data_IF_702294404873
#
_entry.id   IF_702294404873
#
_cell.length_a   1.000
_cell.length_b   1.000
_cell.length_c   1.000
_cell.angle_alpha   90.00
_cell.angle_beta   90.00
_cell.angle_gamma   90.00
#
_symmetry.space_group_name_H-M   'P 1'
#
loop_
_entity.id
_entity.type
_entity.pdbx_description
1 polymer ?
#
# COMPACT_ATOMS: atom_id res chain seq x y z
N UNK A 1 -31.43 -64.22 35.94
CA UNK A 1 -32.54 -64.83 35.45
C UNK A 1 -32.90 -64.26 33.78
N UNK A 2 -32.67 -65.47 32.79
CA UNK A 2 -32.19 -66.61 32.49
C UNK A 2 -31.19 -66.04 31.20
N UNK A 3 -30.15 -66.49 30.95
CA UNK A 3 -29.59 -67.88 30.48
C UNK A 3 -30.02 -68.57 29.37
N UNK A 4 -28.77 -68.83 29.02
CA UNK A 4 -28.91 -69.89 27.73
C UNK A 4 -29.91 -70.17 26.84
N UNK A 5 -29.08 -70.15 25.70
CA UNK A 5 -28.92 -71.50 24.65
C UNK A 5 -28.29 -71.06 23.01
N UNK A 6 -27.20 -71.80 23.32
CA UNK A 6 -26.17 -71.73 22.02
C UNK A 6 -27.05 -72.70 21.40
N UNK A 7 -26.71 -73.06 19.87
CA UNK A 7 -26.50 -74.11 18.51
C UNK A 7 -25.60 -73.26 17.76
N UNK A 8 -24.54 -74.46 18.02
CA UNK A 8 -23.21 -74.81 17.23
C UNK A 8 -24.34 -75.66 15.74
N UNK A 9 -23.28 -75.37 14.99
CA UNK A 9 -22.94 -76.41 13.77
C UNK A 9 -23.01 -75.94 12.63
N UNK A 10 -21.67 -76.34 11.69
CA UNK A 10 -21.20 -76.46 10.52
C UNK A 10 -21.46 -75.29 9.31
N UNK A 11 -20.01 -75.46 8.97
CA UNK A 11 -19.49 -75.72 7.83
C UNK A 11 -19.92 -75.60 6.50
N UNK A 12 -19.49 -74.58 5.45
CA UNK A 12 -19.37 -74.39 4.46
C UNK A 12 -18.69 -73.59 3.68
N UNK A 13 -17.42 -73.71 3.07
CA UNK A 13 -15.95 -72.87 2.94
C UNK A 13 -16.42 -72.72 1.29
N UNK A 14 -16.11 -71.02 1.01
CA UNK A 14 -15.83 -71.23 -0.36
C UNK A 14 -14.84 -70.28 -0.63
N UNK A 15 -13.50 -71.19 -1.29
CA UNK A 15 -11.90 -69.95 -1.11
C UNK A 15 -12.83 -69.06 -2.52
N UNK A 16 -12.84 -67.56 -2.39
CA UNK A 16 -12.43 -66.23 -3.36
C UNK A 16 -11.80 -65.48 -3.13
N UNK A 17 -10.38 -65.70 -4.03
CA UNK A 17 -9.35 -64.68 -3.51
C UNK A 17 -9.90 -63.18 -3.98
N UNK A 18 -10.00 -62.29 -2.92
CA UNK A 18 -10.32 -61.07 -3.14
C UNK A 18 -8.82 -59.84 -3.08
N UNK A 19 -8.60 -59.63 -4.14
CA UNK A 19 -6.90 -58.80 -4.17
C UNK A 19 -6.98 -57.67 -3.39
N UNK A 20 -5.86 -57.78 -2.03
CA UNK A 20 -5.15 -56.57 -2.11
C UNK A 20 -5.28 -55.26 -2.59
N UNK A 21 -6.33 -54.61 -2.53
CA UNK A 21 -5.97 -53.14 -3.54
C UNK A 21 -5.55 -52.23 -2.22
N UNK A 22 -3.98 -52.31 -2.13
CA UNK A 22 -3.43 -51.32 -1.95
C UNK A 22 -3.55 -49.66 -2.51
N UNK A 23 -4.79 -48.81 -1.98
CA UNK A 23 -5.03 -47.62 -2.67
C UNK A 23 -3.94 -46.86 -1.81
N UNK A 24 -2.77 -46.83 -2.15
CA UNK A 24 -1.79 -45.75 -2.27
C UNK A 24 -2.85 -44.13 -1.77
N UNK A 25 -3.54 -43.68 -1.24
CA UNK A 25 -3.34 -42.30 -1.43
C UNK A 25 -1.87 -41.62 -0.72
N UNK A 26 -1.63 -40.98 -2.20
CA UNK A 26 -0.97 -39.99 -2.16
C UNK A 26 -1.80 -38.58 -1.62
N UNK A 27 -1.64 -38.30 -0.48
CA UNK A 27 -1.41 -37.22 -0.45
C UNK A 27 -0.40 -36.52 -0.78
N UNK A 28 -0.56 -36.17 -1.88
CA UNK A 28 -0.27 -34.81 -2.60
C UNK A 28 -0.31 -33.68 -1.99
N UNK A 29 0.20 -32.63 -1.37
CA UNK A 29 0.20 -31.78 -0.14
C UNK A 29 -0.36 -30.62 -1.81
N UNK A 30 -1.11 -30.16 -1.27
CA UNK A 30 -2.39 -28.45 -2.27
C UNK A 30 -1.70 -27.78 -1.49
N UNK A 31 0.05 -27.47 -1.43
CA UNK A 31 0.21 -26.22 -0.93
C UNK A 31 0.21 -25.35 -2.30
N UNK A 32 -0.78 -24.81 -2.73
CA UNK A 32 -0.86 -24.28 -4.11
C UNK A 32 -2.49 -23.33 -3.88
N UNK A 33 -2.05 -22.57 -2.73
CA UNK A 33 -3.29 -21.71 -2.36
C UNK A 33 -2.35 -20.33 -1.99
N UNK A 34 -1.28 -21.01 -1.43
CA UNK A 34 -0.04 -19.51 -0.31
C UNK A 34 0.65 -19.03 -1.60
N UNK A 35 0.67 -18.90 -2.53
CA UNK A 35 2.01 -18.00 -3.65
C UNK A 35 1.11 -17.56 -4.18
N UNK A 36 -0.29 -16.97 -4.31
CA UNK A 36 -0.90 -16.08 -5.30
C UNK A 36 -1.39 -14.95 -3.83
N UNK A 37 -1.34 -15.22 -2.95
CA UNK A 37 -1.70 -13.59 -1.67
C UNK A 37 -0.94 -12.68 -1.75
N UNK A 38 0.89 -13.15 -2.22
CA UNK A 38 1.58 -11.83 -2.42
C UNK A 38 1.64 -10.95 -3.58
N UNK A 39 1.10 -9.59 -3.08
CA UNK A 39 1.49 -8.54 -4.41
C UNK A 39 2.37 -8.93 -5.73
N UNK A 40 1.85 -8.99 -6.24
CA UNK A 40 3.05 -9.33 -7.68
C UNK A 40 3.30 -7.94 -7.85
N UNK A 41 4.67 -8.02 -7.70
CA UNK A 41 5.29 -6.37 -7.90
C UNK A 41 4.91 -5.86 -9.20
N UNK A 42 5.08 -6.69 -9.90
CA UNK A 42 4.64 -6.11 -11.90
C UNK A 42 3.30 -5.44 -11.92
N UNK A 43 2.25 -6.00 -11.33
CA UNK A 43 0.46 -5.92 -10.82
C UNK A 43 0.16 -4.85 -10.33
N UNK A 44 1.15 -4.14 -9.48
CA UNK A 44 1.18 -3.19 -8.61
C UNK A 44 1.78 -1.87 -9.21
N UNK A 45 2.99 -2.04 -9.70
CA UNK A 45 3.31 -1.40 -10.74
C UNK A 45 2.43 -0.36 -11.34
N UNK A 46 1.89 -1.82 -12.31
CA UNK A 46 0.84 -1.29 -13.21
C UNK A 46 -0.20 -0.67 -12.76
N UNK A 47 -0.59 -1.24 -11.62
CA UNK A 47 -1.82 -0.27 -11.13
C UNK A 47 -1.46 0.89 -10.87
N UNK A 48 -0.81 1.55 -10.44
CA UNK A 48 -0.36 2.33 -9.70
C UNK A 48 0.29 3.61 -10.92
N UNK A 49 0.42 3.34 -11.72
CA UNK A 49 1.15 4.13 -13.19
C UNK A 49 -0.32 3.98 -13.99
N UNK A 50 -0.81 2.76 -14.11
CA UNK A 50 -1.63 2.54 -15.57
C UNK A 50 -2.88 2.72 -14.58
N UNK A 51 -3.55 2.02 -13.84
CA UNK A 51 -4.87 2.13 -13.71
C UNK A 51 -5.48 3.14 -12.27
N UNK A 52 -4.59 3.85 -11.47
CA UNK A 52 -4.89 4.80 -10.66
C UNK A 52 -5.31 6.29 -11.33
N UNK A 53 -4.41 6.56 -12.15
CA UNK A 53 -4.56 8.01 -12.76
C UNK A 53 -6.05 7.54 -13.45
N UNK A 54 -6.34 6.56 -14.39
CA UNK A 54 -7.74 6.17 -14.83
C UNK A 54 -9.14 6.86 -13.66
N UNK A 55 -8.65 5.52 -12.95
CA UNK A 55 -9.61 5.97 -11.54
C UNK A 55 -10.20 7.17 -11.28
N UNK A 56 -9.40 8.05 -10.89
CA UNK A 56 -9.02 9.39 -10.34
C UNK A 56 -9.58 10.29 -11.29
N UNK A 57 -8.98 10.42 -12.66
CA UNK A 57 -10.14 11.22 -13.76
C UNK A 57 -11.52 10.67 -14.16
N UNK A 58 -11.58 9.47 -14.55
CA UNK A 58 -12.95 8.76 -15.35
C UNK A 58 -13.90 8.36 -13.99
N UNK A 59 -13.98 7.86 -13.49
CA UNK A 59 -14.60 7.20 -11.98
C UNK A 59 -14.82 7.68 -10.53
N UNK A 60 -13.88 8.45 -9.95
CA UNK A 60 -14.00 8.63 -8.29
C UNK A 60 -14.93 10.09 -8.19
N UNK A 61 -15.19 11.18 -9.03
CA UNK A 61 -16.13 12.02 -9.40
C UNK A 61 -17.71 11.75 -8.80
N UNK A 62 -17.79 10.44 -9.27
CA UNK A 62 -19.05 9.66 -9.44
C UNK A 62 -19.42 8.31 -8.28
N UNK A 63 -18.13 7.43 -8.53
CA UNK A 63 -17.88 6.38 -8.21
C UNK A 63 -17.20 6.61 -6.88
N UNK A 64 -17.24 7.54 -5.77
CA UNK A 64 -15.86 7.27 -5.05
C UNK A 64 -16.73 7.81 -3.80
N UNK A 65 -15.96 8.49 -2.28
CA UNK A 65 -16.35 7.75 -1.04
C UNK A 65 -17.40 9.19 -0.54
N UNK A 66 -17.65 9.74 -1.15
CA UNK A 66 -18.88 10.95 -1.18
C UNK A 66 -20.11 10.91 -1.35
N UNK A 67 -21.07 10.13 -0.44
CA UNK A 67 -22.06 9.47 -0.10
C UNK A 67 -23.19 10.68 -0.74
N UNK A 68 -23.31 11.99 -1.06
CA UNK A 68 -23.83 13.17 -1.67
C UNK A 68 -23.71 12.57 -3.15
N UNK A 69 -22.77 12.55 -3.60
CA UNK A 69 -22.33 12.18 -5.00
C UNK A 69 -22.50 10.86 -5.81
N UNK A 70 -21.98 9.96 -5.07
CA UNK A 70 -21.87 8.50 -4.87
C UNK A 70 -23.02 8.09 -5.80
N UNK A 71 -22.80 7.05 -7.18
CA UNK A 71 -23.88 6.64 -8.16
C UNK A 71 -23.95 5.02 -8.16
N UNK A 72 -24.94 4.28 -8.22
CA UNK A 72 -25.19 2.96 -7.91
C UNK A 72 -24.76 1.86 -6.81
N UNK A 73 -24.38 2.91 -5.76
CA UNK A 73 -23.75 2.37 -4.40
C UNK A 73 -22.53 1.70 -4.58
N UNK A 74 -21.84 2.10 -5.39
CA UNK A 74 -20.48 1.46 -5.96
C UNK A 74 -19.44 2.90 -5.33
N UNK A 75 -18.42 2.26 -4.71
CA UNK A 75 -17.40 3.08 -4.39
C UNK A 75 -15.54 2.19 -4.86
N UNK A 76 -15.02 2.71 -6.00
CA UNK A 76 -13.90 2.47 -6.46
C UNK A 76 -12.86 3.02 -5.90
N UNK A 77 -12.89 4.42 -4.84
CA UNK A 77 -12.12 4.66 -4.29
C UNK A 77 -11.07 3.46 -3.65
N UNK A 78 -11.52 2.32 -3.02
CA UNK A 78 -11.01 1.57 -2.21
C UNK A 78 -11.07 -0.26 -3.07
N UNK A 79 -9.72 -0.99 -2.40
CA UNK A 79 -10.10 -2.42 -2.95
C UNK A 79 -11.16 -3.42 -2.62
N UNK A 80 -11.38 -3.19 -1.44
CA UNK A 80 -12.77 -3.75 -1.36
C UNK A 80 -14.13 -3.44 -2.19
N UNK A 81 -13.83 -2.18 -1.95
CA UNK A 81 -15.37 -1.27 -3.07
C UNK A 81 -15.43 -2.06 -4.31
N UNK A 82 -14.20 -1.78 -5.13
CA UNK A 82 -13.82 -2.32 -6.33
C UNK A 82 -14.45 -3.42 -6.72
N UNK A 83 -14.24 -4.76 -5.39
CA UNK A 83 -14.70 -6.02 -5.30
C UNK A 83 -15.79 -6.14 -5.37
N UNK A 84 -16.63 -5.55 -4.16
CA UNK A 84 -17.83 -5.78 -3.99
C UNK A 84 -18.92 -4.85 -4.59
N UNK A 85 -18.47 -4.16 -5.33
CA UNK A 85 -19.41 -3.10 -6.23
C UNK A 85 -20.16 -2.59 -5.77
N UNK A 86 -21.46 -2.50 -6.28
CA UNK A 86 -23.07 -1.22 -6.16
C UNK A 86 -24.23 -2.45 -6.31
N UNK A 87 -24.81 -1.66 -6.79
CA UNK A 87 -26.32 -2.43 -6.74
C UNK A 87 -26.52 -3.48 -7.81
N UNK A 88 -25.39 -3.31 -8.85
CA UNK A 88 -25.56 -4.27 -9.67
C UNK A 88 -25.10 -5.31 -9.80
N UNK A 89 -24.23 -5.51 -8.35
CA UNK A 89 -23.50 -6.57 -8.05
C UNK A 89 -21.91 -6.05 -8.16
N UNK A 90 -21.01 -7.36 -8.00
CA UNK A 90 -19.42 -6.98 -8.14
C UNK A 90 -19.27 -6.14 -9.10
N UNK A 91 -18.55 -5.07 -9.51
CA UNK A 91 -17.91 -4.20 -10.54
C UNK A 91 -16.78 -4.87 -11.04
N UNK A 92 -15.67 -5.72 -10.67
CA UNK A 92 -14.57 -6.81 -11.73
C UNK A 92 -14.95 -8.11 -10.70
N UNK A 93 -14.69 -9.41 -11.93
CA UNK A 93 -14.44 -10.33 -12.06
C UNK A 93 -13.37 -10.22 -12.12
N UNK A 94 -12.02 -10.70 -11.03
CA UNK A 94 -10.85 -11.23 -11.53
C UNK A 94 -10.38 -11.93 -12.28
N UNK A 95 -9.37 -11.56 -13.50
CA UNK A 95 -9.10 -12.53 -14.53
C UNK A 95 -10.34 -12.94 -15.72
N UNK A 96 -11.27 -11.91 -15.65
CA UNK A 96 -12.57 -11.92 -16.86
C UNK A 96 -12.62 -10.51 -16.96
N UNK A 97 -12.24 -9.86 -18.12
CA UNK A 97 -12.79 -8.64 -18.43
C UNK A 97 -14.28 -8.80 -19.40
N UNK A 98 -14.43 -9.44 -19.54
CA UNK A 98 -16.04 -9.39 -19.82
C UNK A 98 -17.09 -10.15 -19.35
N UNK A 99 -16.91 -10.65 -18.24
CA UNK A 99 -17.80 -10.82 -16.75
C UNK A 99 -17.55 -9.50 -15.86
N UNK A 100 -17.09 -9.01 -16.53
CA UNK A 100 -16.33 -7.62 -15.52
C UNK A 100 -17.44 -6.40 -15.72
N UNK A 101 -18.74 -6.03 -15.00
CA UNK A 101 -19.49 -4.85 -15.21
C UNK A 101 -18.65 -3.07 -15.35
N UNK A 102 -17.53 -3.43 -14.83
CA UNK A 102 -16.81 -1.83 -15.19
C UNK A 102 -16.23 -1.63 -16.48
N UNK A 103 -15.33 -2.98 -17.02
CA UNK A 103 -15.22 -3.15 -18.58
C UNK A 103 -15.99 -3.16 -19.41
N UNK A 104 -17.19 -3.54 -19.01
CA UNK A 104 -18.53 -3.53 -20.08
C UNK A 104 -19.12 -2.02 -20.27
N UNK A 105 -19.03 -1.41 -19.10
CA UNK A 105 -19.85 -0.14 -18.99
C UNK A 105 -18.60 1.24 -19.80
N UNK A 106 -17.26 0.74 -19.56
CA UNK A 106 -16.33 1.99 -20.28
C UNK A 106 -16.09 1.46 -21.93
N UNK A 107 -16.40 -0.27 -22.24
CA UNK A 107 -16.65 -0.46 -23.63
C UNK A 107 -17.66 0.31 -24.59
N UNK A 108 -18.81 0.41 -23.45
CA UNK A 108 -20.28 0.89 -23.38
C UNK A 108 -21.04 -0.19 -24.56
N UNK A 109 -20.83 -1.26 -24.07
CA UNK A 109 -21.40 -2.64 -24.61
C UNK A 109 -22.83 -2.42 -24.52
N UNK A 110 -23.11 -2.25 -23.44
CA UNK A 110 -24.85 -1.69 -23.03
C UNK A 110 -25.04 -0.02 -23.22
N UNK A 111 -25.55 0.59 -24.11
CA UNK A 111 -25.72 2.07 -23.71
C UNK A 111 -26.37 2.52 -22.67
N UNK A 112 -27.02 1.91 -21.64
CA UNK A 112 -28.03 2.14 -20.65
C UNK A 112 -26.91 2.31 -19.44
N UNK A 113 -25.77 1.54 -19.14
CA UNK A 113 -25.20 1.20 -18.51
C UNK A 113 -23.51 1.40 -18.79
N UNK A 114 -23.32 2.65 -19.90
CA UNK A 114 -22.26 3.49 -20.55
C UNK A 114 -22.04 4.52 -19.53
N UNK A 115 -20.56 3.88 -18.62
CA UNK A 115 -19.45 5.09 -18.07
C UNK A 115 -18.27 5.62 -18.88
N UNK A 116 -17.44 6.48 -18.73
CA UNK A 116 -18.35 7.80 -18.35
C UNK A 116 -19.45 8.45 -18.99
N UNK A 117 -20.64 9.58 -18.33
CA UNK A 117 -21.42 9.66 -18.96
C UNK A 117 -21.09 11.19 -20.19
N UNK A 118 -19.78 12.06 -19.76
CA UNK A 118 -19.63 13.22 -20.17
C UNK A 118 -18.75 12.68 -21.65
N UNK A 119 -18.35 11.27 -21.69
CA UNK A 119 -18.01 11.09 -22.50
C UNK A 119 -17.09 9.55 -22.66
N UNK A 120 -16.83 9.29 -23.73
CA UNK A 120 -15.82 7.80 -23.56
C UNK A 120 -14.45 8.17 -23.01
N UNK A 121 -14.06 7.67 -22.47
CA UNK A 121 -12.62 7.61 -22.00
C UNK A 121 -11.38 6.96 -23.22
N UNK A 122 -10.60 7.57 -23.36
CA UNK A 122 -9.47 7.16 -24.70
C UNK A 122 -9.05 5.08 -24.75
N UNK A 123 -8.94 5.53 -26.07
CA UNK A 123 -9.29 3.38 -26.26
C UNK A 123 -7.78 2.43 -25.28
N UNK A 124 -6.63 3.85 -25.35
CA UNK A 124 -6.07 2.93 -24.34
C UNK A 124 -6.18 3.02 -22.85
N UNK A 125 -6.80 3.82 -22.50
CA UNK A 125 -7.22 3.72 -21.29
C UNK A 125 -8.03 2.78 -20.86
N UNK A 126 -9.25 2.14 -21.66
CA UNK A 126 -9.96 1.26 -21.89
C UNK A 126 -9.33 -0.27 -21.77
N UNK A 127 -7.88 -0.09 -22.55
CA UNK A 127 -7.16 -1.28 -22.80
C UNK A 127 -6.61 -1.47 -21.21
N UNK A 128 -6.12 -0.66 -20.87
CA UNK A 128 -5.29 -0.92 -19.33
C UNK A 128 -6.00 -1.27 -18.37
N UNK A 129 -7.98 -0.90 -18.52
CA UNK A 129 -8.19 -1.20 -17.61
C UNK A 129 -8.61 -3.24 -17.57
N UNK A 130 -8.95 -3.07 -18.97
CA UNK A 130 -9.06 -5.02 -20.15
C UNK A 130 -8.15 -5.84 -18.84
N UNK A 131 -6.43 -5.28 -19.30
CA UNK A 131 -5.04 -5.64 -19.12
C UNK A 131 -5.02 -5.95 -17.42
N UNK A 132 -5.23 -5.13 -16.54
CA UNK A 132 -5.42 -5.31 -15.43
C UNK A 132 -6.34 -6.04 -14.73
N UNK A 133 -7.51 -6.25 -15.15
CA UNK A 133 -8.48 -7.20 -14.46
C UNK A 133 -8.51 -8.48 -15.07
N UNK A 134 -7.62 -8.53 -16.33
CA UNK A 134 -6.91 -10.18 -17.14
C UNK A 134 -5.59 -10.33 -15.97
N UNK A 135 -4.83 -9.58 -15.32
CA UNK A 135 -3.59 -10.02 -13.97
C UNK A 135 -4.80 -10.60 -13.17
N UNK A 136 -6.02 -10.38 -12.46
CA UNK A 136 -6.18 -10.65 -11.27
C UNK A 136 -7.00 -8.90 -10.40
N UNK A 137 -6.79 -8.17 -10.98
CA UNK A 137 -6.93 -6.29 -10.89
C UNK A 137 -6.04 -6.62 -9.29
N UNK A 138 -4.95 -7.15 -9.24
CA UNK A 138 -4.06 -6.39 -8.47
C UNK A 138 -4.04 -4.80 -7.99
N UNK A 139 -4.24 -5.10 -6.55
CA UNK A 139 -4.73 -3.41 -6.12
C UNK A 139 -4.04 -2.72 -4.69
N UNK A 140 -3.36 -2.15 -4.81
CA UNK A 140 -1.92 -1.87 -3.99
C UNK A 140 -3.41 -1.48 -2.70
N UNK A 141 -3.96 -1.00 -2.91
CA UNK A 141 -4.67 -0.44 -1.92
C UNK A 141 -5.56 -1.75 -0.99
N UNK A 142 -5.40 -2.95 -1.13
CA UNK A 142 -5.33 -4.26 -0.46
C UNK A 142 -4.00 -4.00 1.00
N UNK A 143 -4.48 -4.03 2.16
CA UNK A 143 -3.31 -3.87 3.15
C UNK A 143 -2.23 -4.43 2.95
N UNK A 144 -2.06 -5.10 2.33
CA UNK A 144 -0.41 -5.78 2.42
C UNK A 144 0.77 -4.73 1.35
N UNK A 145 -0.47 -4.38 0.35
CA UNK A 145 0.72 -3.51 -0.18
C UNK A 145 1.11 -1.92 -0.52
N UNK A 146 -0.11 -1.64 0.38
CA UNK A 146 -0.43 -0.46 0.85
C UNK A 146 0.60 -0.54 2.24
N UNK A 147 0.57 -1.34 2.86
CA UNK A 147 1.93 -1.47 4.08
C UNK A 147 3.18 -1.86 3.37
N UNK A 148 2.98 -2.23 2.09
CA UNK A 148 4.65 -2.57 1.51
C UNK A 148 5.47 -1.35 1.02
N UNK A 149 4.79 -0.11 0.51
CA UNK A 149 4.78 0.79 -0.44
C UNK A 149 4.57 2.00 0.46
N UNK A 150 4.39 1.61 1.46
CA UNK A 150 3.94 2.52 2.28
C UNK A 150 5.46 2.64 3.64
N UNK A 151 5.80 1.31 3.51
CA UNK A 151 7.04 1.21 4.55
C UNK A 151 8.15 1.62 3.47
N UNK A 152 8.38 1.31 2.09
CA UNK A 152 9.48 1.54 1.39
C UNK A 152 9.77 3.13 0.95
N UNK A 153 8.58 3.96 0.87
CA UNK A 153 8.92 5.67 0.80
C UNK A 153 9.29 6.42 2.78
N UNK A 154 10.34 6.59 2.31
CA UNK A 154 11.14 6.84 4.01
C UNK A 154 9.56 8.17 4.07
N UNK A 155 9.70 9.04 3.09
CA UNK A 155 8.17 10.10 3.62
C UNK A 155 6.88 10.00 3.55
N UNK A 156 6.42 8.82 3.25
CA UNK A 156 5.11 8.23 3.09
C UNK A 156 4.64 7.21 3.92
N UNK A 157 5.43 6.69 4.81
CA UNK A 157 5.35 6.24 5.75
C UNK A 157 4.84 6.76 7.11
N UNK A 158 3.64 7.01 8.04
CA UNK A 158 2.75 7.65 8.94
C UNK A 158 3.29 6.86 9.98
N UNK A 159 3.62 5.60 9.88
CA UNK A 159 3.56 4.68 11.23
C UNK A 159 5.07 4.14 11.37
N UNK A 160 5.65 4.28 10.66
CA UNK A 160 6.90 3.51 10.71
C UNK A 160 8.56 4.69 11.21
N UNK A 161 8.37 5.48 10.19
CA UNK A 161 9.73 6.40 10.39
C UNK A 161 9.63 7.93 10.17
N UNK A 162 8.04 8.21 10.13
CA UNK A 162 7.77 9.51 9.43
C UNK A 162 7.29 10.35 11.22
N UNK A 163 7.15 9.20 12.17
CA UNK A 163 6.74 9.87 13.74
C UNK A 163 7.81 9.98 14.43
N UNK A 164 9.11 9.34 13.97
CA UNK A 164 10.53 9.65 14.80
C UNK A 164 11.02 11.12 14.10
N UNK A 165 10.34 11.50 13.12
CA UNK A 165 11.00 12.37 12.27
C UNK A 165 10.95 13.93 13.23
N UNK A 166 12.25 14.59 13.79
CA UNK A 166 12.15 15.75 14.57
C UNK A 166 10.42 16.63 14.96
N UNK A 167 10.19 16.53 13.28
CA UNK A 167 9.20 17.71 13.28
C UNK A 167 7.52 17.05 13.67
N UNK A 168 7.48 15.73 13.71
CA UNK A 168 5.99 15.31 14.44
C UNK A 168 6.38 14.64 16.00
N UNK A 169 7.73 14.80 16.76
CA UNK A 169 7.45 14.74 18.06
C UNK A 169 7.37 15.68 19.01
N UNK A 170 6.67 15.62 20.11
CA UNK A 170 6.37 16.91 21.06
C UNK A 170 7.17 17.52 21.02
N UNK A 171 7.51 19.42 21.15
CA UNK A 171 8.62 19.97 21.40
C UNK A 171 8.95 19.40 22.70
N UNK A 172 10.58 19.16 23.42
CA UNK A 172 10.40 19.23 24.70
C UNK A 172 11.45 20.53 25.23
N UNK A 173 10.84 21.05 26.45
CA UNK A 173 11.72 22.65 26.43
C UNK A 173 13.37 21.68 27.61
N UNK A 174 14.21 21.89 27.20
CA UNK A 174 15.57 21.33 27.46
C UNK A 174 16.38 22.92 27.89
N UNK A 175 16.74 22.64 29.48
CA UNK A 175 17.10 23.67 29.86
C UNK A 175 18.77 23.90 29.56
N UNK A 176 19.33 24.76 29.17
CA UNK A 176 20.52 25.29 28.52
C UNK A 176 21.45 24.44 29.14
N UNK A 177 22.36 24.01 28.46
CA UNK A 177 23.72 23.64 29.21
C UNK A 177 24.89 24.76 30.11
N UNK A 178 25.58 24.51 31.07
CA UNK A 178 26.31 24.98 31.47
C UNK A 178 27.41 24.61 30.61
N UNK A 179 28.37 25.78 30.30
CA UNK A 179 29.63 26.34 29.45
C UNK A 179 30.71 26.91 30.84
N UNK A 180 31.86 27.10 30.24
CA UNK A 180 32.55 27.58 30.56
C UNK A 180 33.06 28.73 30.22
N UNK A 181 32.72 29.07 28.95
CA UNK A 181 32.65 30.84 28.49
C UNK A 181 31.51 31.17 27.99
N UNK A 182 30.61 31.28 28.81
CA UNK A 182 29.48 32.04 28.80
C UNK A 182 29.29 33.76 28.22
N UNK A 183 30.56 34.21 27.82
CA UNK A 183 30.80 35.46 27.58
C UNK A 183 30.84 35.44 25.68
N UNK A 184 30.61 34.05 25.59
CA UNK A 184 30.76 33.82 23.95
C UNK A 184 29.05 33.90 23.45
N UNK A 185 28.95 33.33 24.66
CA UNK A 185 27.05 33.14 24.08
C UNK A 185 25.99 34.53 24.42
N UNK A 186 25.26 34.72 23.33
CA UNK A 186 24.31 36.03 23.20
C UNK A 186 23.14 35.15 23.32
N UNK A 187 23.12 34.00 23.14
CA UNK A 187 21.63 33.67 23.54
C UNK A 187 21.51 32.39 23.89
N UNK A 188 20.03 32.19 24.41
CA UNK A 188 20.16 30.45 25.47
C UNK A 188 20.54 28.92 24.20
N UNK A 189 20.29 29.37 23.19
CA UNK A 189 20.42 28.56 22.19
C UNK A 189 22.57 27.99 21.68
N UNK A 190 22.94 29.53 21.92
CA UNK A 190 24.51 29.55 22.05
C UNK A 190 25.10 28.46 22.89
N UNK A 191 24.36 28.67 24.03
CA UNK A 191 24.93 27.71 25.40
C UNK A 191 24.99 26.15 24.39
N UNK A 192 23.85 25.66 24.03
CA UNK A 192 24.35 23.98 23.22
C UNK A 192 25.30 24.22 22.19
N UNK A 193 25.09 24.70 21.30
CA UNK A 193 26.58 24.94 20.78
C UNK A 193 28.00 25.21 21.43
N UNK A 194 28.32 25.89 22.23
CA UNK A 194 29.51 25.93 22.78
C UNK A 194 29.57 24.98 23.90
N UNK A 195 28.74 24.31 24.85
CA UNK A 195 28.66 23.06 25.31
C UNK A 195 29.64 22.01 24.18
N UNK A 196 28.73 21.94 22.76
CA UNK A 196 29.34 21.32 22.20
C UNK A 196 30.74 21.13 21.49
N UNK A 197 31.10 22.59 21.05
CA UNK A 197 32.37 22.63 20.80
C UNK A 197 33.89 22.32 21.99
N UNK A 198 32.76 22.64 22.89
CA UNK A 198 33.98 22.46 24.55
C UNK A 198 34.12 21.24 24.58
N UNK A 199 33.09 20.37 24.68
CA UNK A 199 33.09 18.69 24.67
C UNK A 199 34.08 18.09 23.51
N UNK A 200 34.21 18.99 22.21
CA UNK A 200 35.35 18.25 21.09
C UNK A 200 36.29 19.03 21.37
N UNK A 201 36.56 19.98 22.15
CA UNK A 201 38.01 20.82 22.30
C UNK A 201 38.09 21.54 21.64
N UNK A 202 37.27 22.00 20.75
CA UNK A 202 36.73 23.36 19.56
C UNK A 202 36.67 24.29 19.76
N UNK A 203 37.55 25.14 19.84
CA UNK A 203 37.60 26.72 19.99
C UNK A 203 36.47 27.83 19.30
N UNK A 204 35.18 28.18 19.74
CA UNK A 204 34.77 28.84 18.69
C UNK A 204 35.53 30.04 17.51
N UNK A 205 35.07 30.14 16.72
CA UNK A 205 35.59 30.90 15.67
C UNK A 205 35.56 32.49 16.28
N UNK A 206 36.65 33.73 16.02
CA UNK A 206 35.63 34.44 16.12
C UNK A 206 34.95 35.39 15.44
N UNK A 207 34.35 36.45 15.55
CA UNK A 207 33.58 37.28 14.71
C UNK A 207 34.33 37.61 13.74
N UNK A 208 33.65 37.09 12.52
CA UNK A 208 34.05 37.89 11.32
C UNK A 208 34.23 38.88 10.79
N UNK A 209 35.08 39.70 9.88
CA UNK A 209 35.29 41.23 9.45
C UNK A 209 34.20 41.44 9.02
N UNK A 210 33.21 43.20 8.99
CA UNK A 210 32.51 43.46 8.20
C UNK A 210 32.44 42.97 6.58
N UNK A 211 33.77 43.40 5.76
CA UNK A 211 34.29 42.92 4.71
C UNK A 211 33.87 41.71 4.39
N UNK A 212 34.34 40.34 5.18
CA UNK A 212 33.84 39.15 5.12
C UNK A 212 32.42 38.69 5.14
N UNK A 213 31.79 39.33 6.68
CA UNK A 213 30.42 39.12 6.74
C UNK A 213 29.83 39.98 5.46
N UNK A 214 29.74 40.69 4.57
CA UNK A 214 29.27 41.17 3.23
C UNK A 214 29.87 40.82 2.02
N UNK A 215 31.00 39.99 2.27
CA UNK A 215 30.86 38.97 0.89
C UNK A 215 30.63 37.39 0.67
N UNK A 216 30.24 37.28 2.13
CA UNK A 216 29.63 35.98 2.46
C UNK A 216 27.87 36.20 2.31
N UNK A 217 27.37 37.16 2.69
CA UNK A 217 25.91 37.86 2.39
C UNK A 217 25.78 37.76 0.93
N UNK A 218 26.75 38.36 0.08
CA UNK A 218 26.30 38.14 -1.27
C UNK A 218 26.16 37.18 -1.81
N UNK A 219 27.23 36.01 -1.44
CA UNK A 219 26.92 35.07 -2.50
C UNK A 219 25.90 33.91 -2.05
N UNK A 220 25.79 34.00 -0.46
CA UNK A 220 24.51 33.27 -0.45
C UNK A 220 22.89 34.19 -0.85
N UNK A 221 23.00 35.00 -1.18
CA UNK A 221 21.97 36.00 -1.53
C UNK A 221 21.73 35.90 -3.26
N UNK A 222 22.58 35.82 -3.67
CA UNK A 222 22.62 36.39 -4.92
C UNK A 222 23.66 35.30 -5.97
N UNK A 223 24.80 34.88 -5.52
CA UNK A 223 25.28 33.65 -5.46
C UNK A 223 26.85 34.47 -6.58
N UNK A 224 26.94 36.20 -6.42
CA UNK A 224 27.80 37.00 -7.00
C UNK A 224 28.93 37.75 -5.87
N UNK A 225 30.02 37.89 -5.80
CA UNK A 225 30.90 38.88 -4.85
C UNK A 225 30.48 40.65 -5.23
N UNK A 226 30.55 41.50 -3.87
CA UNK A 226 29.97 42.61 -3.84
C UNK A 226 30.95 43.52 -4.99
N UNK A 227 30.42 44.55 -5.38
CA UNK A 227 30.76 45.12 -6.45
C UNK A 227 31.49 46.77 -5.35
#
# INVERSE_FOLDING_TARGET
MQDMRRRDLASRGITLAVGTVIVSSLLGASERTDEQERADPTGIEFFERRIRPILIEHCLECHGEDPEVIKGNLDLSTAAGVLAGGDSGPSVVPGDPDASPLHLAVTYADKEFAMPPRGRMPAEAIEDLRRWIEMGAPDPRTGAAVAAEIESDPWRDPRGQGREHWAYRPMAILDPPAVDEEGWCRTEIDRFVLARLESAGIEPAPTADRRTLARRAYFDLIGLPPT
#
